data_IF_549146032998
#
_entry.id   IF_549146032998
#
_cell.length_a   1.000
_cell.length_b   1.000
_cell.length_c   1.000
_cell.angle_alpha   90.00
_cell.angle_beta   90.00
_cell.angle_gamma   90.00
#
_symmetry.space_group_name_H-M   'P 1'
#
loop_
_entity.id
_entity.type
_entity.pdbx_description
1 polymer ?
#
# COMPACT_ATOMS: atom_id res chain seq x y z
N UNK A 1 85.55 -30.64 24.92
CA UNK A 1 85.15 -29.49 24.77
C UNK A 1 83.90 -29.32 25.52
N UNK A 2 83.92 -28.59 26.11
CA UNK A 2 82.24 -28.42 26.60
C UNK A 2 81.62 -27.35 25.78
N UNK A 3 80.62 -27.34 25.74
CA UNK A 3 79.29 -25.77 25.38
C UNK A 3 78.25 -26.37 24.83
N UNK A 4 77.06 -25.50 25.21
CA UNK A 4 76.69 -24.88 26.28
C UNK A 4 75.04 -24.93 25.93
N UNK A 5 74.66 -25.42 27.32
CA UNK A 5 73.35 -24.93 27.43
C UNK A 5 72.67 -23.42 27.21
N UNK A 6 71.54 -23.15 26.20
CA UNK A 6 70.56 -21.87 26.66
C UNK A 6 69.28 -22.49 25.43
N UNK A 7 68.48 -22.97 26.90
CA UNK A 7 66.91 -22.72 27.35
C UNK A 7 66.65 -21.49 26.77
N UNK A 8 66.16 -20.72 25.53
CA UNK A 8 65.36 -19.29 25.55
C UNK A 8 63.90 -19.88 24.88
N UNK A 9 63.15 -19.55 26.12
CA UNK A 9 61.63 -19.99 25.94
C UNK A 9 61.25 -18.55 25.82
N UNK A 10 61.62 -17.64 24.36
CA UNK A 10 60.79 -16.56 24.34
C UNK A 10 59.23 -16.59 23.40
N UNK A 11 58.39 -16.52 24.96
CA UNK A 11 57.09 -16.66 24.59
C UNK A 11 57.16 -15.28 23.29
N UNK A 12 57.21 -15.51 22.37
CA UNK A 12 56.22 -14.16 21.07
C UNK A 12 54.79 -14.35 21.45
N UNK A 13 54.03 -14.14 22.13
CA UNK A 13 52.60 -13.95 21.89
C UNK A 13 52.09 -13.57 20.64
N UNK A 14 52.00 -13.67 19.49
CA UNK A 14 51.83 -13.43 18.50
C UNK A 14 50.51 -13.17 18.41
N UNK A 15 49.59 -12.23 18.47
CA UNK A 15 47.97 -12.05 18.47
C UNK A 15 47.68 -12.87 16.84
N UNK A 16 46.58 -13.48 17.07
CA UNK A 16 46.21 -14.32 15.96
C UNK A 16 45.44 -13.44 14.35
N UNK A 17 46.55 -13.25 13.63
CA UNK A 17 46.01 -12.70 12.47
C UNK A 17 44.61 -13.03 12.34
N UNK A 18 43.93 -12.14 12.78
CA UNK A 18 42.44 -12.37 12.06
C UNK A 18 41.77 -12.02 11.00
N UNK A 19 41.33 -12.64 9.72
CA UNK A 19 41.42 -12.48 8.62
C UNK A 19 40.90 -10.78 8.13
N UNK A 20 40.11 -10.83 8.75
CA UNK A 20 38.81 -9.80 8.90
C UNK A 20 39.14 -8.53 10.08
N UNK A 21 38.50 -7.41 9.73
CA UNK A 21 39.26 -6.38 10.48
C UNK A 21 37.76 -5.92 11.69
N UNK A 22 38.27 -5.94 12.92
CA UNK A 22 37.59 -6.30 14.02
C UNK A 22 36.53 -4.77 13.98
N UNK A 23 35.24 -4.72 14.19
CA UNK A 23 34.07 -4.05 13.75
C UNK A 23 33.72 -3.77 12.46
N UNK A 24 34.14 -4.16 11.91
CA UNK A 24 33.81 -4.52 10.30
C UNK A 24 33.13 -5.11 10.08
N UNK A 25 31.22 -5.15 9.58
CA UNK A 25 30.72 -6.17 8.98
C UNK A 25 30.73 -6.64 7.98
N UNK A 26 31.25 -8.41 8.40
CA UNK A 26 31.83 -9.58 7.15
C UNK A 26 30.81 -9.21 5.83
N UNK A 27 31.53 -9.35 4.19
CA UNK A 27 30.87 -9.20 3.61
C UNK A 27 29.43 -9.99 3.20
N UNK A 28 29.78 -11.16 3.64
CA UNK A 28 28.48 -12.35 3.59
C UNK A 28 27.02 -11.91 4.21
N UNK A 29 27.26 -11.02 5.64
CA UNK A 29 26.57 -10.42 6.44
C UNK A 29 25.25 -9.31 5.57
N UNK A 30 26.45 -8.67 4.65
CA UNK A 30 25.82 -7.53 4.18
C UNK A 30 24.85 -7.97 3.02
N UNK A 31 25.43 -8.68 2.05
CA UNK A 31 25.08 -9.61 0.85
C UNK A 31 23.88 -10.56 1.52
N UNK A 32 23.71 -10.86 2.36
CA UNK A 32 22.79 -12.08 2.77
C UNK A 32 21.64 -10.49 3.14
N UNK A 33 21.94 -9.32 3.43
CA UNK A 33 20.81 -8.42 4.03
C UNK A 33 20.09 -7.89 2.83
N UNK A 34 21.44 -7.96 1.51
CA UNK A 34 20.29 -7.29 0.42
C UNK A 34 19.34 -8.36 -0.27
N UNK A 35 20.04 -9.62 -0.01
CA UNK A 35 19.30 -10.96 -0.68
C UNK A 35 17.74 -10.91 0.26
N UNK A 36 17.59 -10.66 1.60
CA UNK A 36 16.28 -10.53 2.46
C UNK A 36 15.76 -9.09 1.99
N UNK A 37 16.04 -8.24 1.85
CA UNK A 37 15.63 -7.05 1.12
C UNK A 37 14.54 -7.73 -0.17
N UNK A 38 15.59 -8.03 -1.00
CA UNK A 38 15.18 -8.31 -2.57
C UNK A 38 14.04 -9.57 -2.30
N UNK A 39 14.67 -10.42 -1.96
CA UNK A 39 13.20 -11.37 -1.45
C UNK A 39 11.97 -11.05 -0.91
N UNK A 40 11.85 -9.99 0.18
CA UNK A 40 10.70 -9.30 0.70
C UNK A 40 10.28 -8.35 0.03
N UNK A 41 10.72 -7.93 -1.02
CA UNK A 41 10.41 -6.78 -1.90
C UNK A 41 9.65 -7.60 -3.25
N UNK A 42 10.17 -8.90 -3.58
CA UNK A 42 9.92 -9.74 -4.55
C UNK A 42 8.36 -10.18 -3.88
N UNK A 43 8.70 -10.70 -2.12
CA UNK A 43 7.39 -11.57 -2.28
C UNK A 43 5.73 -10.43 -1.78
N UNK A 44 6.40 -9.21 -1.42
CA UNK A 44 5.47 -8.05 -1.38
C UNK A 44 4.71 -7.92 -2.23
N UNK A 45 5.23 -7.86 -3.71
CA UNK A 45 4.89 -7.95 -4.88
C UNK A 45 3.92 -8.85 -5.24
N UNK A 46 4.28 -10.25 -4.87
CA UNK A 46 3.67 -11.41 -5.58
C UNK A 46 2.47 -11.53 -4.60
N UNK A 47 2.30 -10.36 -3.11
CA UNK A 47 1.13 -10.49 -2.47
C UNK A 47 -0.07 -10.23 -2.82
N UNK A 48 0.93 -8.87 -3.26
CA UNK A 48 0.42 -7.43 -3.96
C UNK A 48 -0.77 -8.18 -5.04
N UNK A 49 0.14 -8.84 -6.14
CA UNK A 49 -0.59 -9.55 -7.10
C UNK A 49 -1.68 -10.82 -6.91
N UNK A 50 -1.53 -11.19 -6.16
CA UNK A 50 -2.71 -12.40 -5.62
C UNK A 50 -3.06 -11.84 -4.50
N UNK A 51 -3.31 -10.28 -4.51
CA UNK A 51 -4.65 -9.91 -3.61
C UNK A 51 -5.63 -9.54 -4.76
N UNK A 52 -4.95 -9.28 -5.94
CA UNK A 52 -6.06 -9.58 -6.80
C UNK A 52 -7.04 -10.76 -7.82
N UNK A 53 -8.33 -10.33 -7.47
CA UNK A 53 -8.48 -11.63 -8.43
C UNK A 53 -8.53 -12.01 -9.32
N UNK A 54 -8.83 -13.61 -10.08
CA UNK A 54 -8.64 -13.21 -11.11
C UNK A 54 -10.21 -12.48 -12.07
N UNK A 55 -10.00 -11.96 -13.19
CA UNK A 55 -11.05 -11.64 -13.90
C UNK A 55 -11.17 -9.96 -13.57
N UNK A 56 -10.33 -9.28 -12.48
CA UNK A 56 -10.33 -8.23 -12.18
C UNK A 56 -9.03 -7.61 -12.47
N UNK A 57 -9.43 -6.19 -12.67
CA UNK A 57 -8.22 -5.12 -13.05
C UNK A 57 -7.98 -4.02 -11.72
N UNK A 58 -7.11 -3.45 -11.41
CA UNK A 58 -6.97 -2.38 -10.82
C UNK A 58 -6.99 -1.21 -11.00
N UNK A 59 -7.85 -0.44 -10.90
CA UNK A 59 -8.71 1.13 -11.44
C UNK A 59 -7.43 1.95 -11.65
N UNK A 60 -6.68 2.84 -12.54
CA UNK A 60 -5.93 3.78 -12.30
C UNK A 60 -6.20 4.83 -11.66
N UNK A 61 -5.15 5.64 -11.19
CA UNK A 61 -5.29 6.51 -10.24
C UNK A 61 -6.12 8.00 -10.67
N UNK A 62 -5.52 8.11 -11.92
CA UNK A 62 -5.66 9.08 -12.68
C UNK A 62 -7.49 8.94 -13.29
N UNK A 63 -7.93 8.59 -13.72
CA UNK A 63 -9.65 7.57 -13.48
C UNK A 63 -10.50 7.73 -12.45
N UNK A 64 -9.68 7.26 -11.78
CA UNK A 64 -10.81 6.99 -10.22
C UNK A 64 -10.83 8.50 -9.94
N UNK A 65 -9.79 9.22 -9.98
CA UNK A 65 -10.21 11.13 -9.08
C UNK A 65 -11.18 11.22 -10.25
N UNK A 66 -11.19 11.28 -11.36
CA UNK A 66 -11.93 12.01 -12.08
C UNK A 66 -13.29 11.41 -11.76
N UNK A 67 -13.53 10.52 -11.18
CA UNK A 67 -14.41 9.40 -11.36
C UNK A 67 -15.24 10.17 -10.10
N UNK A 68 -13.92 10.37 -9.09
CA UNK A 68 -14.56 10.67 -7.42
C UNK A 68 -14.96 12.03 -7.54
N UNK A 69 -13.92 13.01 -8.27
CA UNK A 69 -14.74 14.36 -8.50
C UNK A 69 -16.31 14.57 -9.46
N UNK A 70 -16.26 13.71 -10.79
CA UNK A 70 -17.92 14.00 -10.86
C UNK A 70 -18.44 13.48 -10.17
N UNK A 71 -18.66 12.22 -9.38
CA UNK A 71 -19.66 11.66 -8.30
C UNK A 71 -19.67 12.94 -7.10
N UNK A 72 -18.97 13.80 -6.46
CA UNK A 72 -18.72 14.97 -5.61
C UNK A 72 -19.95 16.20 -6.15
N UNK A 73 -19.54 16.61 -7.90
CA UNK A 73 -20.44 17.30 -8.22
C UNK A 73 -21.94 16.83 -8.18
N UNK A 74 -21.72 16.18 -8.45
CA UNK A 74 -23.64 15.23 -8.60
C UNK A 74 -23.78 15.14 -7.34
N UNK A 75 -23.00 15.01 -6.23
CA UNK A 75 -23.91 15.07 -4.87
C UNK A 75 -24.18 16.22 -4.87
N UNK A 76 -23.53 17.16 -4.75
CA UNK A 76 -23.46 18.67 -4.39
C UNK A 76 -24.51 19.10 -5.65
N UNK A 77 -24.98 19.07 -6.79
CA UNK A 77 -26.37 19.16 -7.19
C UNK A 77 -27.46 18.51 -6.61
N UNK A 78 -27.52 16.76 -6.23
CA UNK A 78 -28.59 17.16 -5.90
C UNK A 78 -29.26 17.20 -4.13
N UNK A 79 -28.06 17.37 -3.41
CA UNK A 79 -28.33 18.08 -2.33
C UNK A 79 -28.79 19.64 -2.54
N UNK A 80 -28.60 20.51 -3.60
CA UNK A 80 -29.24 21.51 -3.88
C UNK A 80 -30.69 21.55 -4.31
N UNK A 81 -30.60 20.56 -4.92
CA UNK A 81 -32.20 20.15 -5.87
C UNK A 81 -33.27 19.79 -4.28
N UNK A 82 -32.81 18.76 -3.41
CA UNK A 82 -33.11 18.56 -2.11
C UNK A 82 -33.39 19.78 -1.21
N UNK A 83 -32.04 21.11 -1.28
CA UNK A 83 -32.33 22.31 -0.27
C UNK A 83 -33.70 23.18 -0.85
N UNK A 84 -34.11 23.35 -1.81
CA UNK A 84 -35.01 23.90 -3.08
C UNK A 84 -36.20 23.19 -2.77
N UNK A 85 -36.62 22.08 -2.43
CA UNK A 85 -37.24 21.48 -1.95
C UNK A 85 -38.49 22.25 -0.74
N UNK A 86 -39.81 23.01 -0.97
CA UNK A 86 -40.24 23.39 -0.12
C UNK A 86 -40.87 22.80 1.17
N UNK A 87 -40.53 23.11 2.45
CA UNK A 87 -40.59 22.83 3.98
C UNK A 87 -42.20 21.81 4.03
N UNK A 88 -42.76 21.84 3.60
CA UNK A 88 -44.56 21.32 3.52
C UNK A 88 -44.32 20.93 2.21
N UNK A 89 -44.44 19.61 2.06
CA UNK A 89 -44.19 18.19 0.60
C UNK A 89 -45.50 17.65 1.03
N UNK A 90 -46.84 17.96 1.25
CA UNK A 90 -48.07 16.82 1.33
C UNK A 90 -48.64 16.27 -0.07
N UNK A 91 -48.44 16.93 -1.34
CA UNK A 91 -48.53 16.01 -2.55
C UNK A 91 -47.63 14.58 -2.60
N UNK A 92 -48.56 13.66 -2.92
CA UNK A 92 -47.73 12.49 -3.63
C UNK A 92 -46.87 12.86 -4.09
N UNK A 93 -46.54 13.55 -5.45
CA UNK A 93 -45.96 14.24 -6.31
C UNK A 93 -44.79 14.61 -5.84
N UNK A 94 -44.72 15.35 -5.03
CA UNK A 94 -43.45 16.03 -4.11
C UNK A 94 -43.16 14.63 -3.17
N UNK A 95 -43.39 14.39 -2.68
CA UNK A 95 -42.83 13.18 -1.72
C UNK A 95 -41.96 12.31 -2.86
N UNK A 96 -42.91 11.15 -3.80
CA UNK A 96 -42.21 10.83 -5.08
C UNK A 96 -41.06 10.87 -5.18
N UNK A 97 -40.97 12.68 -5.32
CA UNK A 97 -39.82 13.26 -6.26
C UNK A 97 -38.50 13.35 -5.09
N UNK A 98 -38.80 13.56 -3.79
CA UNK A 98 -37.96 13.56 -2.84
C UNK A 98 -37.40 12.11 -2.47
N UNK A 99 -38.09 11.13 -2.14
CA UNK A 99 -37.66 9.80 -2.09
C UNK A 99 -36.40 9.53 -3.22
N UNK A 100 -37.15 10.26 -4.44
CA UNK A 100 -35.99 9.52 -5.69
C UNK A 100 -34.88 10.12 -5.41
N UNK A 101 -35.54 11.79 -4.72
CA UNK A 101 -33.61 12.14 -4.47
C UNK A 101 -32.74 12.13 -3.96
N UNK A 102 -33.77 10.87 -2.86
CA UNK A 102 -32.76 10.26 -1.58
C UNK A 102 -32.07 9.18 -1.92
N UNK A 103 -32.75 8.47 -2.95
CA UNK A 103 -32.14 7.37 -3.09
C UNK A 103 -30.94 7.35 -4.33
N UNK A 104 -31.06 8.48 -5.10
CA UNK A 104 -30.14 9.28 -5.90
C UNK A 104 -28.88 9.28 -5.19
N UNK A 105 -29.04 10.15 -4.53
CA UNK A 105 -28.18 10.45 -3.14
C UNK A 105 -27.26 9.53 -2.71
N UNK A 106 -27.99 8.42 -2.19
CA UNK A 106 -27.44 7.20 -1.60
C UNK A 106 -26.73 6.40 -2.05
N UNK A 107 -27.30 6.31 -3.47
CA UNK A 107 -26.26 5.94 -4.90
C UNK A 107 -25.31 6.41 -5.18
N UNK A 108 -24.89 8.09 -5.20
CA UNK A 108 -23.80 8.52 -5.31
C UNK A 108 -22.91 8.30 -4.50
N UNK A 109 -23.42 8.35 -2.92
CA UNK A 109 -22.33 8.52 -1.52
C UNK A 109 -21.94 6.96 -1.89
N UNK A 110 -22.80 6.05 -2.19
CA UNK A 110 -22.14 4.71 -2.30
C UNK A 110 -21.19 4.33 -3.00
N UNK A 111 -21.35 5.54 -4.50
CA UNK A 111 -20.29 5.32 -5.33
C UNK A 111 -18.91 6.33 -4.72
N UNK A 112 -18.98 7.13 -4.11
CA UNK A 112 -17.58 8.18 -3.52
C UNK A 112 -17.07 7.21 -2.16
N UNK A 113 -17.88 6.35 -1.68
CA UNK A 113 -17.44 5.44 -0.72
C UNK A 113 -16.53 4.34 -1.36
N UNK A 114 -16.59 3.72 -2.96
CA UNK A 114 -15.95 3.16 -3.36
C UNK A 114 -14.46 3.78 -3.80
N UNK A 115 -15.07 5.16 -4.54
CA UNK A 115 -14.01 5.59 -4.87
C UNK A 115 -12.83 6.33 -4.51
N UNK A 116 -13.20 6.69 -3.42
CA UNK A 116 -12.66 6.94 -2.39
C UNK A 116 -11.34 6.05 -1.55
N UNK A 117 -11.30 5.04 -1.96
CA UNK A 117 -10.34 4.12 -1.57
C UNK A 117 -9.32 4.18 -2.43
N UNK A 118 -8.39 4.27 -2.09
CA UNK A 118 -6.93 4.52 -3.25
C UNK A 118 -6.95 2.90 -3.90
N UNK A 119 -7.67 1.88 -3.71
CA UNK A 119 -7.31 0.85 -4.73
C UNK A 119 -8.76 0.42 -4.60
N UNK A 120 -9.40 0.49 -6.02
CA UNK A 120 -10.55 0.31 -6.44
C UNK A 120 -10.33 -1.00 -7.59
N UNK A 121 -11.22 -1.85 -7.47
CA UNK A 121 -10.88 -3.07 -8.20
C UNK A 121 -12.17 -3.17 -9.11
N UNK A 122 -11.54 -3.59 -10.70
CA UNK A 122 -12.85 -3.42 -11.76
C UNK A 122 -12.91 -4.81 -12.18
N UNK A 123 -13.84 -5.13 -11.97
CA UNK A 123 -14.63 -6.47 -12.84
C UNK A 123 -14.08 -5.98 -14.54
N UNK A 124 -13.03 -7.52 -15.31
CA UNK A 124 -12.94 -7.06 -16.33
C UNK A 124 -14.56 -7.70 -17.64
N UNK A 125 -15.11 -7.15 -18.50
CA UNK A 125 -16.21 -7.18 -18.90
C UNK A 125 -15.51 -8.43 -20.11
N UNK A 126 -15.17 -9.84 -19.88
CA UNK A 126 -14.82 -10.12 -20.95
C UNK A 126 -15.79 -11.67 -21.05
#
# INVERSE_FOLDING_TARGET
>A
MSEKNSHSLTGSKRKPEVPHRLGQIPNYLTERKKQWELERERQLKLREAASIPKGYTLLPDEERIETLELLKKNHDEILQSLAVLPVRNDTIRLRSYKEELERQLAKVEEGIKIFSRPKVLIKNDT
#
